data_IF_654939414321
#
_entry.id   IF_654939414321
#
_cell.length_a   1.000
_cell.length_b   1.000
_cell.length_c   1.000
_cell.angle_alpha   90.00
_cell.angle_beta   90.00
_cell.angle_gamma   90.00
#
_symmetry.space_group_name_H-M   'P 1'
#
loop_
_entity.id
_entity.type
_entity.pdbx_description
1 polymer ?
#
# COMPACT_ATOMS: atom_id res chain seq x y z
N UNK A 1 -7.69 -6.72 6.29
CA UNK A 1 -7.51 -6.57 4.55
C UNK A 1 -8.73 -7.49 3.91
N UNK A 2 -9.49 -7.09 3.14
CA UNK A 2 -10.17 -8.00 2.18
C UNK A 2 -9.34 -7.96 0.82
N UNK A 3 -9.66 -8.87 0.12
CA UNK A 3 -9.22 -9.11 -1.24
C UNK A 3 -10.30 -8.80 -2.52
N UNK A 4 -9.80 -7.30 -3.39
CA UNK A 4 -10.55 -6.66 -4.20
C UNK A 4 -10.59 -7.83 -5.35
N UNK A 5 -11.82 -7.94 -5.94
CA UNK A 5 -11.84 -8.73 -7.23
C UNK A 5 -12.43 -8.23 -8.07
N UNK A 6 -11.10 -7.85 -8.79
CA UNK A 6 -11.05 -7.16 -9.90
C UNK A 6 -12.11 -7.58 -11.45
N UNK A 7 -12.15 -9.02 -11.38
CA UNK A 7 -12.75 -9.50 -12.30
C UNK A 7 -14.55 -9.41 -12.03
N UNK A 8 -14.86 -9.43 -11.28
CA UNK A 8 -16.10 -8.58 -10.41
C UNK A 8 -16.52 -7.29 -11.31
N UNK A 9 -15.70 -6.55 -10.48
CA UNK A 9 -15.49 -5.19 -10.70
C UNK A 9 -16.22 -4.67 -12.20
N UNK A 10 -15.12 -5.64 -13.17
CA UNK A 10 -15.09 -5.34 -14.30
C UNK A 10 -16.67 -5.83 -15.78
N UNK A 11 -16.69 -6.83 -14.53
CA UNK A 11 -18.09 -6.98 -15.30
C UNK A 11 -19.40 -6.36 -15.23
N UNK A 12 -19.73 -5.78 -16.27
CA UNK A 12 -20.63 -4.44 -16.56
C UNK A 12 -22.09 -4.63 -15.58
N UNK A 13 -22.26 -6.62 -15.75
CA UNK A 13 -23.60 -6.79 -15.78
C UNK A 13 -23.71 -6.85 -13.47
N UNK A 14 -22.75 -7.21 -12.71
CA UNK A 14 -22.66 -7.00 -11.77
C UNK A 14 -22.86 -5.57 -10.82
N UNK A 15 -23.31 -4.36 -11.87
CA UNK A 15 -23.05 -3.19 -11.24
C UNK A 15 -22.60 -2.69 -9.85
N UNK A 16 -21.24 -3.06 -9.80
CA UNK A 16 -20.65 -2.55 -8.45
C UNK A 16 -19.84 -1.28 -9.01
N UNK A 17 -20.25 -0.33 -7.57
CA UNK A 17 -19.80 0.83 -7.76
C UNK A 17 -18.69 0.78 -6.10
N UNK A 18 -17.30 1.50 -6.57
CA UNK A 18 -16.72 1.67 -5.61
C UNK A 18 -16.34 2.72 -5.30
N UNK A 19 -16.90 3.21 -3.66
CA UNK A 19 -16.82 4.67 -3.25
C UNK A 19 -15.46 4.77 -2.44
N UNK A 20 -14.93 6.20 -2.75
CA UNK A 20 -14.04 6.84 -2.46
C UNK A 20 -13.80 8.01 -1.50
N UNK A 21 -14.20 7.99 0.07
CA UNK A 21 -14.06 9.31 1.08
C UNK A 21 -13.01 10.26 1.13
N UNK A 22 -11.67 9.97 0.42
CA UNK A 22 -10.51 10.68 0.44
C UNK A 22 -10.46 10.85 -0.91
N UNK A 23 -9.40 11.89 -0.69
CA UNK A 23 -8.62 12.11 -2.45
C UNK A 23 -7.47 11.06 -2.03
N UNK A 24 -6.90 10.36 -1.47
CA UNK A 24 -6.18 9.42 -1.12
C UNK A 24 -6.78 8.60 -1.65
N UNK A 25 -7.86 7.61 -1.16
CA UNK A 25 -8.40 6.75 -1.55
C UNK A 25 -8.64 6.55 -3.46
N UNK A 26 -9.14 7.81 -3.89
CA UNK A 26 -9.41 8.04 -5.00
C UNK A 26 -7.98 7.78 -5.59
N UNK A 27 -6.73 8.43 -5.66
CA UNK A 27 -5.86 8.18 -6.03
C UNK A 27 -5.11 6.83 -5.98
N UNK A 28 -5.40 6.03 -5.11
CA UNK A 28 -4.96 4.84 -5.23
C UNK A 28 -5.53 3.78 -5.95
N UNK A 29 -7.46 4.04 -5.90
CA UNK A 29 -8.16 3.37 -6.71
C UNK A 29 -8.16 3.83 -7.95
N UNK A 30 -7.54 4.79 -8.51
CA UNK A 30 -7.58 5.19 -9.60
C UNK A 30 -6.43 4.98 -10.98
N UNK A 31 -5.28 4.26 -9.45
CA UNK A 31 -4.09 4.06 -10.10
C UNK A 31 -3.82 2.26 -10.49
N UNK A 32 -5.08 1.95 -9.38
CA UNK A 32 -4.87 0.70 -9.24
C UNK A 32 -5.83 0.09 -10.48
N UNK A 33 -7.15 0.58 -10.71
CA UNK A 33 -7.68 0.66 -11.76
C UNK A 33 -6.86 0.64 -13.24
N UNK A 34 -5.80 1.62 -13.17
CA UNK A 34 -4.63 1.64 -14.69
C UNK A 34 -3.96 0.48 -14.45
N UNK A 35 -3.43 0.19 -13.54
CA UNK A 35 -2.72 -1.42 -13.39
C UNK A 35 -3.53 -2.16 -13.41
N UNK A 36 -4.60 -2.74 -13.66
CA UNK A 36 -5.62 -3.48 -14.20
C UNK A 36 -5.71 -3.18 -15.70
N UNK A 37 -5.41 -2.17 -16.10
CA UNK A 37 -5.44 -2.16 -17.81
C UNK A 37 -6.61 -1.27 -18.51
N UNK A 38 -7.59 -0.78 -17.03
CA UNK A 38 -8.57 0.13 -17.45
C UNK A 38 -8.44 1.47 -17.95
N UNK A 39 -9.55 2.24 -18.09
CA UNK A 39 -9.15 3.68 -18.79
C UNK A 39 -10.80 4.41 -18.27
N UNK A 40 -10.72 5.81 -18.45
CA UNK A 40 -12.25 6.47 -18.49
C UNK A 40 -12.25 5.98 -19.74
N UNK A 41 -13.51 6.45 -19.98
CA UNK A 41 -14.70 6.17 -20.98
C UNK A 41 -14.58 7.07 -21.75
N UNK A 42 -13.86 8.13 -21.71
CA UNK A 42 -13.13 8.77 -23.18
C UNK A 42 -11.88 8.61 -23.38
N UNK A 43 -11.26 7.84 -23.01
CA UNK A 43 -9.95 7.39 -23.36
C UNK A 43 -8.82 7.82 -22.64
N UNK A 44 -8.94 8.72 -21.57
CA UNK A 44 -8.23 8.89 -20.98
C UNK A 44 -7.66 8.22 -19.81
N UNK A 45 -6.28 8.30 -19.69
CA UNK A 45 -5.71 7.73 -18.40
C UNK A 45 -5.81 8.42 -17.21
N UNK A 46 -5.99 7.42 -16.34
CA UNK A 46 -6.50 7.66 -14.76
C UNK A 46 -5.54 8.84 -13.82
N UNK A 47 -4.04 9.01 -14.13
CA UNK A 47 -2.80 9.85 -14.04
C UNK A 47 -3.68 11.73 -14.20
N UNK A 48 -4.15 11.49 -14.95
CA UNK A 48 -4.25 12.97 -15.03
C UNK A 48 -5.28 14.17 -14.13
N UNK A 49 -6.34 12.78 -13.55
CA UNK A 49 -7.52 13.50 -12.76
C UNK A 49 -8.62 12.30 -12.63
N UNK A 50 -8.14 12.45 -10.97
CA UNK A 50 -9.31 10.85 -10.15
C UNK A 50 -10.62 10.94 -10.46
N UNK A 51 -10.76 12.86 -10.69
CA UNK A 51 -12.30 13.33 -10.55
C UNK A 51 -13.16 12.90 -9.26
N UNK A 52 -12.16 12.94 -8.02
CA UNK A 52 -12.82 12.67 -6.89
C UNK A 52 -13.15 14.90 -6.65
N UNK A 53 -12.52 15.86 -6.93
CA UNK A 53 -13.40 16.72 -6.81
C UNK A 53 -14.89 16.98 -7.04
N UNK A 54 -15.32 16.28 -8.28
CA UNK A 54 -16.80 16.40 -8.35
C UNK A 54 -17.77 16.28 -7.37
N UNK A 55 -17.68 14.56 -6.42
CA UNK A 55 -18.36 14.65 -5.56
C UNK A 55 -17.83 14.77 -3.97
N UNK A 56 -16.60 14.87 -4.31
CA UNK A 56 -15.59 14.58 -2.86
C UNK A 56 -16.07 13.29 -2.17
N UNK A 57 -16.43 12.60 -0.72
CA UNK A 57 -16.45 11.67 -0.10
C UNK A 57 -17.59 10.97 -0.62
N UNK A 58 -18.45 12.14 -1.33
CA UNK A 58 -19.53 10.53 -2.01
C UNK A 58 -19.08 10.25 -2.94
N UNK A 59 -18.13 10.54 -3.91
CA UNK A 59 -17.46 9.85 -5.51
C UNK A 59 -17.48 8.38 -5.30
N UNK A 60 -17.99 8.07 -6.53
CA UNK A 60 -18.37 6.62 -6.73
C UNK A 60 -17.64 6.35 -8.25
N UNK A 61 -17.02 5.23 -7.85
CA UNK A 61 -16.22 4.77 -9.67
C UNK A 61 -16.77 3.51 -10.14
N UNK A 62 -16.81 3.37 -11.12
CA UNK A 62 -17.67 2.20 -11.96
C UNK A 62 -16.87 1.45 -13.07
N UNK A 63 -16.94 0.41 -13.14
CA UNK A 63 -16.55 -0.93 -14.51
C UNK A 63 -16.06 -0.46 -15.38
N UNK A 64 -17.09 0.81 -16.04
CA UNK A 64 -16.55 1.16 -17.43
C UNK A 64 -16.10 2.08 -17.40
N UNK A 65 -15.02 2.76 -16.45
CA UNK A 65 -14.32 4.00 -16.44
C UNK A 65 -15.65 4.86 -15.88
N UNK A 66 -16.21 5.27 -15.77
CA UNK A 66 -17.12 6.12 -15.63
C UNK A 66 -17.31 6.57 -13.82
N UNK A 67 -17.73 7.87 -13.33
CA UNK A 67 -17.61 8.27 -11.89
C UNK A 67 -19.05 9.42 -11.50
N UNK A 68 -19.28 9.27 -10.52
CA UNK A 68 -20.18 9.88 -10.27
C UNK A 68 -20.42 9.88 -8.56
N UNK A 69 -21.87 10.26 -8.03
CA UNK A 69 -22.46 10.53 -6.95
C UNK A 69 -22.46 9.07 -6.09
N UNK A 70 -22.69 8.71 -5.08
CA UNK A 70 -22.96 7.71 -4.05
C UNK A 70 -24.75 7.50 -4.58
N UNK A 71 -25.46 8.99 -4.55
CA UNK A 71 -26.88 9.27 -4.62
C UNK A 71 -27.31 8.01 -6.20
N UNK A 72 -26.27 8.64 -7.16
CA UNK A 72 -26.53 7.17 -8.33
C UNK A 72 -27.01 6.04 -7.85
N UNK A 73 -25.54 5.96 -7.17
CA UNK A 73 -25.57 4.54 -7.87
C UNK A 73 -26.43 3.34 -6.29
N UNK A 74 -26.78 4.33 -5.12
CA UNK A 74 -27.96 3.99 -4.62
C UNK A 74 -28.82 4.00 -5.75
N UNK A 75 -29.62 4.99 -6.40
CA UNK A 75 -30.86 4.80 -7.04
C UNK A 75 -30.73 4.07 -7.87
N UNK A 76 -29.75 3.59 -8.84
CA UNK A 76 -29.54 2.68 -9.58
C UNK A 76 -29.43 1.29 -8.73
N UNK A 77 -29.25 1.15 -7.89
CA UNK A 77 -29.05 -0.63 -7.25
C UNK A 77 -27.64 -0.81 -7.51
N UNK A 78 -26.80 -0.08 -7.42
CA UNK A 78 -25.25 -0.22 -7.16
C UNK A 78 -24.64 -1.07 -6.17
N UNK A 79 -23.97 -2.48 -5.88
CA UNK A 79 -23.77 -2.67 -5.05
C UNK A 79 -22.66 -1.79 -4.65
N UNK A 80 -22.83 -1.16 -3.75
CA UNK A 80 -21.50 -0.03 -3.16
C UNK A 80 -20.21 -0.89 -2.12
N UNK A 81 -19.05 -0.63 -2.81
CA UNK A 81 -17.91 -1.01 -1.98
C UNK A 81 -17.36 0.01 -1.78
N UNK A 82 -16.83 -0.20 -0.41
CA UNK A 82 -15.93 0.93 0.51
C UNK A 82 -14.42 0.79 -0.19
N UNK A 83 -13.82 2.18 -0.47
CA UNK A 83 -12.17 1.54 -1.21
C UNK A 83 -11.52 1.18 0.24
N UNK A 84 -11.41 1.70 1.45
CA UNK A 84 -10.93 1.77 2.66
C UNK A 84 -11.23 0.34 2.98
N UNK A 85 -12.16 -0.45 2.43
CA UNK A 85 -12.33 -1.82 3.02
C UNK A 85 -11.13 -2.98 1.96
N UNK A 86 -10.01 -2.40 0.98
CA UNK A 86 -9.83 -2.68 0.43
C UNK A 86 -7.86 -2.21 0.30
N UNK A 87 -8.15 -0.79 0.11
CA UNK A 87 -7.02 0.05 0.46
C UNK A 87 -6.20 -0.76 1.68
N UNK A 88 -4.49 -1.10 1.11
CA UNK A 88 -3.92 -0.91 1.93
C UNK A 88 -3.08 0.34 2.29
N UNK A 89 -3.40 1.07 3.23
CA UNK A 89 -2.99 2.71 3.92
C UNK A 89 -1.53 2.36 3.58
N UNK A 90 -0.73 2.98 3.14
CA UNK A 90 0.74 3.05 3.47
C UNK A 90 0.91 3.64 4.65
N UNK A 91 1.66 2.34 5.07
CA UNK A 91 1.90 2.54 7.05
C UNK A 91 2.87 3.89 7.34
N UNK A 92 2.32 5.20 8.04
CA UNK A 92 3.04 6.06 7.98
C UNK A 92 3.55 6.08 9.23
N UNK A 93 4.53 7.41 9.48
CA UNK A 93 4.92 7.76 10.86
C UNK A 93 3.87 7.86 11.84
N UNK A 94 2.52 8.13 11.88
CA UNK A 94 1.98 8.69 12.29
C UNK A 94 1.28 7.89 12.70
N UNK A 95 1.27 6.71 12.22
CA UNK A 95 0.63 4.93 12.44
C UNK A 95 1.39 4.08 13.97
N UNK A 96 2.59 4.97 13.87
CA UNK A 96 3.41 4.33 15.17
C UNK A 96 2.83 4.55 16.29
N UNK A 97 2.58 3.59 17.19
CA UNK A 97 2.46 3.53 18.39
C UNK A 97 3.20 2.52 19.97
N UNK A 98 2.97 3.75 20.62
CA UNK A 98 3.85 2.85 21.83
C UNK A 98 3.35 1.02 22.07
N UNK A 99 4.55 0.44 22.27
CA UNK A 99 4.24 -1.21 22.34
C UNK A 99 4.30 -1.90 21.10
N UNK A 100 4.38 -0.99 19.79
CA UNK A 100 5.19 -1.45 18.43
C UNK A 100 6.48 -1.98 18.74
N UNK A 101 6.90 -2.38 17.23
CA UNK A 101 8.25 -3.22 17.13
C UNK A 101 8.60 -2.79 16.16
N UNK A 102 9.54 -1.93 15.75
CA UNK A 102 9.84 -1.60 14.46
C UNK A 102 11.30 -2.72 13.92
N UNK A 103 11.22 -3.19 12.81
CA UNK A 103 13.13 -3.81 12.59
C UNK A 103 13.13 -2.70 11.34
N UNK A 104 14.64 -2.69 11.51
CA UNK A 104 15.17 -2.04 10.44
C UNK A 104 15.87 -2.60 9.38
N UNK A 105 16.98 -2.48 8.19
CA UNK A 105 16.85 -3.41 6.64
C UNK A 105 18.19 -4.12 7.42
N UNK A 106 19.27 -3.91 8.36
CA UNK A 106 19.77 -4.98 9.50
C UNK A 106 19.64 -5.86 10.10
N UNK A 107 18.20 -5.96 9.71
CA UNK A 107 17.59 -6.87 11.27
C UNK A 107 17.60 -6.51 12.51
N UNK A 108 18.31 -5.43 12.99
CA UNK A 108 17.50 -4.76 14.35
C UNK A 108 16.68 -4.04 14.63
N UNK A 109 16.26 -4.29 15.78
CA UNK A 109 14.80 -4.46 15.84
C UNK A 109 14.65 -2.93 17.38
N UNK A 110 13.94 -2.44 17.48
CA UNK A 110 13.61 -1.63 18.30
C UNK A 110 12.01 -1.17 18.69
N UNK A 111 11.50 -0.98 20.33
CA UNK A 111 10.22 -0.78 20.43
C UNK A 111 10.07 0.60 20.88
N UNK A 112 9.06 0.99 20.03
CA UNK A 112 8.42 2.15 20.16
C UNK A 112 7.90 2.65 21.99
N UNK A 113 8.42 3.60 21.82
CA UNK A 113 8.03 4.21 23.36
C UNK A 113 7.97 5.88 23.56
N UNK A 114 7.06 6.49 23.53
CA UNK A 114 6.70 7.61 23.19
C UNK A 114 7.25 8.26 21.97
N UNK A 115 8.16 9.52 21.69
CA UNK A 115 8.98 9.64 20.26
C UNK A 115 9.96 8.77 20.15
N UNK A 116 10.07 7.82 21.02
CA UNK A 116 11.40 7.40 20.85
C UNK A 116 11.58 5.39 20.27
N UNK A 117 12.71 5.40 19.50
CA UNK A 117 12.61 3.87 19.17
C UNK A 117 13.61 3.22 20.21
N UNK A 118 13.67 2.48 20.70
CA UNK A 118 14.96 1.87 22.18
C UNK A 118 15.08 0.48 21.81
N UNK A 119 16.21 0.13 21.64
CA UNK A 119 16.78 -1.18 21.44
C UNK A 119 18.02 -1.47 22.28
N UNK A 120 18.01 -2.62 21.97
CA UNK A 120 19.44 -3.46 22.79
C UNK A 120 20.82 -2.76 22.78
N UNK A 121 20.92 -1.76 21.38
CA UNK A 121 22.24 -1.46 21.15
C UNK A 121 22.10 0.53 21.46
N UNK A 122 21.43 0.76 21.06
CA UNK A 122 20.72 2.09 21.07
C UNK A 122 19.38 2.44 21.09
N UNK A 123 18.98 3.57 20.76
CA UNK A 123 17.86 4.44 20.59
C UNK A 123 17.93 5.39 19.90
N UNK A 124 16.89 6.23 19.39
CA UNK A 124 16.57 7.12 18.14
C UNK A 124 15.26 7.49 18.75
N UNK A 125 15.00 8.99 17.96
CA UNK A 125 14.00 9.90 18.41
C UNK A 125 12.75 9.93 16.82
N UNK A 126 12.06 9.69 17.01
CA UNK A 126 10.71 9.78 15.58
C UNK A 126 10.64 10.83 14.72
N UNK A 127 11.27 11.64 15.69
CA UNK A 127 11.06 12.95 14.76
C UNK A 127 12.82 13.12 13.74
N UNK A 128 13.67 12.28 13.43
CA UNK A 128 14.68 11.60 12.50
C UNK A 128 14.12 11.48 11.46
N UNK A 129 12.89 10.76 11.25
CA UNK A 129 12.41 10.20 10.41
C UNK A 129 11.17 10.32 9.48
N UNK A 130 11.04 10.72 8.21
CA UNK A 130 10.28 11.45 7.34
C UNK A 130 8.96 10.83 7.48
N UNK A 131 7.59 10.82 6.78
CA UNK A 131 6.42 10.58 7.12
C UNK A 131 6.29 8.66 5.95
N UNK A 132 7.07 8.61 5.51
CA UNK A 132 7.49 7.36 4.64
C UNK A 132 8.76 6.16 5.19
N UNK A 133 8.85 6.53 6.90
CA UNK A 133 9.62 6.26 7.78
C UNK A 133 10.91 5.27 7.64
N UNK A 134 11.49 6.76 6.92
CA UNK A 134 13.22 6.64 6.37
C UNK A 134 13.87 7.23 7.52
N UNK A 135 14.95 7.67 7.40
CA UNK A 135 16.01 8.46 7.93
C UNK A 135 17.03 9.01 7.17
N UNK A 136 18.07 9.86 7.36
CA UNK A 136 19.00 10.25 6.71
C UNK A 136 19.91 9.26 6.90
N UNK A 137 20.04 8.16 7.41
CA UNK A 137 21.04 6.90 7.60
C UNK A 137 20.28 6.26 6.84
N UNK A 138 20.30 5.62 5.54
CA UNK A 138 19.82 4.49 4.88
C UNK A 138 19.74 3.27 5.47
N UNK A 139 20.32 2.85 6.83
CA UNK A 139 20.77 1.60 7.26
C UNK A 139 19.21 1.41 8.47
N UNK A 140 18.95 2.76 8.68
CA UNK A 140 17.97 3.07 9.59
C UNK A 140 16.31 2.95 9.26
N UNK A 141 16.41 2.29 7.68
CA UNK A 141 15.24 2.77 7.15
C UNK A 141 14.21 1.54 7.93
N UNK A 142 12.73 1.71 8.36
CA UNK A 142 11.99 1.17 9.07
C UNK A 142 11.37 -0.06 7.80
N UNK A 143 11.80 -1.35 7.33
CA UNK A 143 11.49 -2.22 7.26
C UNK A 143 10.01 -2.97 7.40
N UNK A 144 10.26 -3.25 8.74
CA UNK A 144 8.77 -3.59 9.22
C UNK A 144 8.47 -3.48 10.11
N UNK A 145 6.96 -3.50 10.62
CA UNK A 145 6.21 -3.25 11.80
C UNK A 145 5.66 -4.03 12.33
N UNK A 146 6.10 -4.65 13.57
CA UNK A 146 5.13 -5.69 14.81
C UNK A 146 4.52 -5.05 15.75
N UNK A 147 3.08 -5.89 16.06
CA UNK A 147 2.66 -5.47 17.35
C UNK A 147 3.31 -6.78 18.16
N UNK A 148 3.41 -7.14 19.57
CA UNK A 148 3.69 -7.67 20.49
C UNK A 148 2.31 -8.88 21.19
N UNK A 149 2.67 -9.89 20.65
CA UNK A 149 1.67 -10.86 20.92
C UNK A 149 0.72 -10.96 22.76
N UNK A 150 2.32 -11.22 23.10
CA UNK A 150 2.45 -11.41 24.74
C UNK A 150 3.17 -10.76 25.77
N UNK A 151 2.91 -10.19 26.78
CA UNK A 151 4.03 -9.44 27.43
C UNK A 151 4.80 -10.46 27.89
N UNK A 152 6.42 -9.77 28.05
CA UNK A 152 7.39 -10.54 28.48
C UNK A 152 8.14 -9.89 28.66
N UNK A 153 9.47 -10.76 29.54
CA UNK A 153 10.64 -9.68 29.64
C UNK A 153 11.17 -9.02 28.35
N UNK A 154 11.95 -7.88 29.10
CA UNK A 154 12.55 -7.01 28.01
C UNK A 154 13.85 -8.00 26.89
N UNK A 155 14.68 -8.95 27.65
CA UNK A 155 15.49 -9.71 27.23
C UNK A 155 14.88 -10.33 25.80
N UNK A 156 13.64 -10.94 26.15
CA UNK A 156 12.59 -11.38 24.97
C UNK A 156 11.53 -10.97 24.33
N UNK A 157 11.15 -9.72 24.69
CA UNK A 157 10.11 -9.22 24.16
C UNK A 157 10.27 -8.90 22.54
N UNK A 158 11.20 -8.62 21.85
CA UNK A 158 11.78 -8.70 20.79
C UNK A 158 11.77 -9.79 19.84
N UNK A 159 11.96 -11.13 20.62
CA UNK A 159 11.73 -12.37 20.15
C UNK A 159 10.80 -12.79 18.89
N UNK A 160 11.30 -13.42 17.84
CA UNK A 160 10.23 -13.42 16.74
C UNK A 160 8.98 -14.50 17.23
N UNK A 161 9.06 -15.35 18.38
CA UNK A 161 8.02 -15.85 18.34
C UNK A 161 6.96 -15.31 19.30
N UNK A 162 7.72 -14.16 19.59
CA UNK A 162 6.49 -12.74 20.65
C UNK A 162 5.93 -11.88 19.51
N UNK A 163 6.44 -11.82 17.99
CA UNK A 163 5.65 -10.65 17.00
C UNK A 163 5.19 -11.32 16.06
N UNK A 164 3.87 -10.24 15.50
CA UNK A 164 2.95 -10.46 15.12
C UNK A 164 2.99 -9.36 13.86
N UNK A 165 3.40 -9.41 12.56
CA UNK A 165 3.76 -8.84 11.68
C UNK A 165 2.71 -8.15 11.11
N UNK A 166 2.58 -6.61 11.35
CA UNK A 166 1.31 -5.74 10.70
C UNK A 166 1.76 -5.14 9.34
N UNK A 167 3.12 -4.39 9.05
CA UNK A 167 3.13 -3.85 7.90
C UNK A 167 4.87 -4.16 7.86
N UNK A 168 5.22 -4.57 6.07
CA UNK A 168 6.60 -4.92 5.34
C UNK A 168 6.30 -3.46 4.35
N UNK A 169 7.55 -3.02 3.83
CA UNK A 169 7.76 -2.03 3.49
C UNK A 169 7.88 -2.88 2.13
N UNK A 170 7.17 -2.39 0.77
CA UNK A 170 7.65 -3.30 -0.21
C UNK A 170 8.31 -2.05 -1.03
N UNK A 171 9.68 -2.31 -1.21
CA UNK A 171 10.31 -1.63 -2.15
C UNK A 171 10.30 -2.12 -3.73
N UNK A 172 10.03 -1.53 -4.35
CA UNK A 172 10.53 -1.78 -6.31
C UNK A 172 11.82 -2.76 -6.21
N UNK A 173 11.68 -4.30 -6.45
CA UNK A 173 12.74 -4.99 -6.90
C UNK A 173 13.48 -4.04 -7.80
N UNK A 174 15.23 -3.59 -6.95
CA UNK A 174 16.49 -3.36 -7.90
C UNK A 174 16.59 -4.45 -8.65
N UNK A 175 16.85 -4.46 -10.04
CA UNK A 175 17.63 -5.45 -10.84
C UNK A 175 18.45 -5.22 -11.84
N UNK A 176 19.49 -5.34 -11.89
CA UNK A 176 20.59 -4.70 -13.45
C UNK A 176 19.55 -5.48 -14.86
N UNK A 177 20.05 -4.42 -15.59
CA UNK A 177 19.66 -4.99 -17.07
C UNK A 177 19.80 -6.58 -17.74
N UNK A 178 20.68 -6.68 -16.54
CA UNK A 178 21.38 -8.42 -17.26
C UNK A 178 20.53 -9.67 -16.45
N UNK A 179 20.20 -9.29 -14.97
CA UNK A 179 18.82 -9.97 -14.46
C UNK A 179 18.01 -9.72 -15.17
N UNK A 180 17.21 -8.66 -15.76
CA UNK A 180 16.19 -8.76 -16.19
C UNK A 180 16.14 -9.59 -17.61
N UNK A 181 17.04 -9.15 -18.43
CA UNK A 181 17.46 -10.23 -19.59
C UNK A 181 17.43 -11.88 -19.54
N UNK A 182 18.36 -11.85 -18.21
CA UNK A 182 18.07 -13.50 -17.85
C UNK A 182 16.89 -13.95 -17.82
N UNK A 183 15.98 -13.25 -17.05
CA UNK A 183 14.34 -13.80 -16.82
C UNK A 183 13.80 -13.31 -18.00
N UNK A 184 13.44 -12.57 -18.47
CA UNK A 184 12.93 -12.59 -19.60
C UNK A 184 13.20 -13.58 -20.67
N UNK A 185 14.76 -13.92 -20.99
CA UNK A 185 14.78 -15.19 -21.61
C UNK A 185 14.39 -16.62 -21.26
N UNK A 186 14.90 -16.65 -19.93
CA UNK A 186 13.69 -18.12 -18.78
C UNK A 186 12.75 -17.85 -19.35
N UNK A 187 12.17 -17.16 -19.12
CA UNK A 187 10.47 -16.99 -19.42
C UNK A 187 10.27 -17.20 -20.69
N UNK A 188 10.85 -16.34 -21.53
CA UNK A 188 10.31 -16.60 -23.48
C UNK A 188 11.02 -17.90 -23.78
N UNK A 189 12.35 -18.54 -23.36
CA UNK A 189 12.86 -19.29 -23.94
C UNK A 189 13.73 -18.89 -25.17
N UNK A 190 13.61 -17.51 -25.53
CA UNK A 190 14.74 -17.31 -26.43
C UNK A 190 15.83 -16.24 -26.10
N UNK A 191 16.82 -16.48 -26.40
CA UNK A 191 18.07 -15.42 -26.41
C UNK A 191 17.69 -13.85 -26.58
N UNK A 192 18.05 -12.99 -25.83
CA UNK A 192 17.61 -11.51 -25.82
C UNK A 192 18.58 -10.91 -25.82
N UNK A 193 19.41 -9.88 -27.09
CA UNK A 193 20.19 -9.37 -26.86
C UNK A 193 19.83 -7.54 -26.51
N UNK A 194 20.21 -7.40 -25.95
CA UNK A 194 20.29 -5.94 -25.61
C UNK A 194 21.05 -5.15 -25.98
N UNK A 195 20.49 -4.41 -27.30
CA UNK A 195 21.22 -2.90 -27.91
C UNK A 195 21.51 -1.78 -26.88
N UNK A 196 22.34 -0.75 -27.24
CA UNK A 196 22.71 0.72 -26.83
C UNK A 196 21.41 1.15 -27.48
#
# INVERSE_FOLDING_TARGET
MRKFNWDEFKNKDNKIAVNCKTEEEAKDFCKQMHEHGMKWCNGESYWKNTKYNAHHEETCYYGNGEYSSRDFAEKYNYKILEWSDYMQKEFAKADLKDGMVVEYRDGDRRLVIDKYLIGKKAHYELSTYNENLEDGYPGLTIMKVFKIRQRAILERILDDDNLELIWERTEPKKMTVEEMRQKLEELTGEEIEVTE
#
